data_IF_197343793408
#
_entry.id   IF_197343793408
#
_cell.length_a   1.000
_cell.length_b   1.000
_cell.length_c   1.000
_cell.angle_alpha   90.00
_cell.angle_beta   90.00
_cell.angle_gamma   90.00
#
_symmetry.space_group_name_H-M   'P 1'
#
loop_
_entity.id
_entity.type
_entity.pdbx_description
1 polymer ?
#
# COMPACT_ATOMS: atom_id res chain seq x y z
N UNK A 1 -27.45 11.62 10.59
CA UNK A 1 -26.50 12.34 11.45
C UNK A 1 -25.72 12.93 10.80
N UNK A 2 -25.75 14.01 10.82
CA UNK A 2 -25.27 15.00 9.85
C UNK A 2 -23.36 14.79 9.85
N UNK A 3 -22.77 14.62 8.75
CA UNK A 3 -21.71 14.64 9.00
C UNK A 3 -20.90 16.79 8.90
N UNK A 4 -20.32 16.70 10.34
CA UNK A 4 -19.88 17.96 10.78
C UNK A 4 -18.28 17.95 10.19
N UNK A 5 -18.74 18.28 8.54
CA UNK A 5 -17.26 18.57 8.08
C UNK A 5 -16.93 19.76 9.17
N UNK A 6 -15.22 19.49 9.39
CA UNK A 6 -14.79 20.67 10.34
C UNK A 6 -13.69 21.30 9.47
N UNK A 7 -13.99 22.76 9.67
CA UNK A 7 -13.08 23.58 9.23
C UNK A 7 -11.83 23.38 9.94
N UNK A 8 -10.66 24.05 9.11
CA UNK A 8 -9.56 23.91 9.83
C UNK A 8 -8.84 25.46 10.34
N UNK A 9 -8.13 25.75 11.29
CA UNK A 9 -7.72 26.79 11.87
C UNK A 9 -6.36 27.04 11.08
N UNK A 10 -6.13 28.01 10.25
CA UNK A 10 -4.56 27.99 9.96
C UNK A 10 -4.35 29.54 11.03
N UNK A 11 -2.94 29.08 11.56
CA UNK A 11 -2.18 30.24 11.93
C UNK A 11 -0.62 30.43 10.87
N UNK A 12 -0.98 31.97 10.61
CA UNK A 12 0.30 32.25 9.62
C UNK A 12 0.85 33.54 10.73
N UNK A 13 2.22 33.81 11.05
CA UNK A 13 2.61 34.84 11.27
C UNK A 13 1.74 35.78 12.78
N UNK A 14 0.80 34.91 13.51
CA UNK A 14 -0.41 35.64 14.18
C UNK A 14 -1.65 35.66 13.76
N UNK A 15 -1.48 35.65 12.58
CA UNK A 15 -3.08 36.00 12.02
C UNK A 15 -3.55 34.42 11.37
N UNK A 16 -4.92 34.23 12.06
CA UNK A 16 -5.73 33.19 11.96
C UNK A 16 -6.82 33.03 10.62
N UNK A 17 -6.53 31.99 9.76
CA UNK A 17 -8.09 31.96 9.04
C UNK A 17 -8.27 31.04 8.94
N UNK A 18 -9.58 30.72 8.89
CA UNK A 18 -10.48 28.71 8.62
C UNK A 18 -10.09 28.80 7.15
N UNK A 19 -10.09 27.59 7.22
CA UNK A 19 -10.33 26.67 5.53
C UNK A 19 -11.72 26.22 5.79
N UNK A 20 -12.39 26.40 5.42
CA UNK A 20 -14.02 26.10 5.22
C UNK A 20 -14.10 24.37 4.71
N UNK A 21 -14.45 23.44 5.55
CA UNK A 21 -14.03 21.95 5.24
C UNK A 21 -13.89 21.47 3.63
N UNK A 22 -14.96 22.29 3.19
CA UNK A 22 -14.79 21.21 1.40
C UNK A 22 -13.55 21.73 0.86
N UNK A 23 -12.90 22.64 1.11
CA UNK A 23 -11.74 22.78 0.78
C UNK A 23 -10.58 22.70 1.42
N UNK A 24 -11.13 21.76 2.67
CA UNK A 24 -9.49 20.54 3.33
C UNK A 24 -9.37 19.46 2.81
N UNK A 25 -9.86 19.23 1.84
CA UNK A 25 -9.31 18.03 0.99
C UNK A 25 -8.80 18.35 -0.33
N UNK A 26 -9.03 19.33 -0.88
CA UNK A 26 -8.07 19.81 -2.08
C UNK A 26 -6.78 20.51 -1.12
N UNK A 27 -6.82 21.61 -0.28
CA UNK A 27 -5.66 21.48 0.91
C UNK A 27 -4.43 20.58 0.79
N UNK A 28 -5.26 19.23 1.54
CA UNK A 28 -4.20 18.01 1.76
C UNK A 28 -3.81 17.42 0.50
N UNK A 29 -4.34 17.57 -0.61
CA UNK A 29 -4.03 17.29 -1.74
C UNK A 29 -3.10 18.31 -2.72
N UNK A 30 -2.78 19.65 -2.15
CA UNK A 30 -1.35 20.47 -2.57
C UNK A 30 -0.46 20.41 -1.56
N UNK A 31 -0.36 19.49 -0.42
CA UNK A 31 0.51 19.92 0.49
C UNK A 31 1.52 19.00 -0.12
N UNK A 32 2.86 18.97 0.18
CA UNK A 32 3.90 18.12 0.24
C UNK A 32 4.32 17.55 1.24
N UNK A 33 4.36 16.02 1.64
CA UNK A 33 4.98 15.34 2.61
C UNK A 33 6.33 15.09 2.74
N UNK A 34 7.00 15.65 1.96
CA UNK A 34 8.74 15.95 2.49
C UNK A 34 8.93 17.21 2.95
N UNK A 35 8.08 18.26 2.51
CA UNK A 35 8.78 19.68 2.66
C UNK A 35 8.26 19.66 4.43
N UNK A 36 9.01 20.21 5.09
CA UNK A 36 9.35 20.41 6.70
C UNK A 36 8.26 21.02 7.00
N UNK A 37 8.09 22.03 6.53
CA UNK A 37 7.36 23.13 6.84
C UNK A 37 5.71 22.71 7.01
N UNK A 38 5.54 21.32 6.26
CA UNK A 38 4.01 21.38 6.29
C UNK A 38 3.65 20.22 6.83
N UNK A 39 4.55 19.63 7.68
CA UNK A 39 4.91 18.63 8.22
C UNK A 39 3.90 18.77 9.34
N UNK A 40 3.43 19.58 10.38
CA UNK A 40 2.60 19.74 11.42
C UNK A 40 0.60 19.36 10.93
N UNK A 41 0.55 20.54 9.89
CA UNK A 41 -0.82 20.40 8.98
C UNK A 41 -0.58 19.49 8.65
N UNK A 42 0.22 18.39 7.79
CA UNK A 42 -0.13 17.03 7.42
C UNK A 42 -0.19 15.57 8.77
N UNK A 43 0.20 16.14 10.06
CA UNK A 43 -0.12 15.14 10.82
C UNK A 43 -1.40 15.77 11.56
N UNK A 44 -2.07 17.12 11.64
CA UNK A 44 -3.47 17.18 12.36
C UNK A 44 -4.78 16.46 10.96
N UNK A 45 -4.37 17.27 9.31
CA UNK A 45 -4.97 16.28 8.39
C UNK A 45 -5.33 14.92 8.56
N UNK A 46 -3.89 14.16 9.20
CA UNK A 46 -4.00 12.40 9.20
C UNK A 46 -4.96 12.03 9.92
N UNK A 47 -5.47 12.92 11.12
CA UNK A 47 -6.72 12.33 11.86
C UNK A 47 -7.96 13.06 11.86
N UNK A 48 -7.84 14.06 10.35
CA UNK A 48 -9.18 14.38 10.65
C UNK A 48 -10.45 13.55 10.26
N UNK A 49 -11.52 14.00 10.57
CA UNK A 49 -12.65 13.12 10.59
C UNK A 49 -13.74 13.01 9.48
N UNK A 50 -13.28 13.37 8.32
CA UNK A 50 -13.36 13.59 6.76
C UNK A 50 -12.37 12.30 6.00
N UNK A 51 -12.90 11.44 5.97
CA UNK A 51 -12.15 10.11 5.24
C UNK A 51 -11.48 10.85 3.93
N UNK A 52 -11.80 11.97 2.86
CA UNK A 52 -11.40 12.00 1.70
C UNK A 52 -10.16 12.78 2.08
N UNK A 53 -9.96 13.85 3.14
CA UNK A 53 -8.49 14.67 3.53
C UNK A 53 -7.43 13.29 4.31
N UNK A 54 -8.69 12.38 5.27
CA UNK A 54 -7.27 10.99 5.40
C UNK A 54 -6.71 10.90 4.30
N UNK A 55 -7.55 10.67 3.41
CA UNK A 55 -6.94 9.35 1.98
C UNK A 55 -5.85 10.11 1.00
N UNK A 56 -6.28 11.83 1.19
CA UNK A 56 -5.44 12.49 0.35
C UNK A 56 -4.04 12.88 1.23
N UNK A 57 -4.10 12.75 2.70
CA UNK A 57 -2.75 12.59 3.23
C UNK A 57 -1.86 11.25 3.28
N UNK A 58 -3.21 10.09 2.97
CA UNK A 58 -2.34 8.79 3.00
C UNK A 58 -1.34 8.42 1.59
N UNK A 59 -1.92 9.38 0.50
CA UNK A 59 -1.66 9.30 -0.64
C UNK A 59 0.47 10.13 -1.20
N UNK A 60 0.30 10.97 0.03
CA UNK A 60 1.91 11.75 0.49
C UNK A 60 3.01 10.72 0.91
N UNK A 61 4.05 11.04 -0.01
CA UNK A 61 4.75 10.63 0.35
C UNK A 61 5.67 11.69 1.32
N UNK A 62 6.42 10.63 2.24
CA UNK A 62 7.74 11.51 3.01
C UNK A 62 6.63 11.85 4.15
N UNK A 63 5.56 11.25 5.06
CA UNK A 63 4.97 11.86 5.74
C UNK A 63 5.93 11.16 6.90
N UNK A 64 5.67 11.47 8.29
CA UNK A 64 6.24 10.94 9.41
C UNK A 64 5.81 8.95 9.59
N UNK A 65 6.39 8.65 10.08
CA UNK A 65 6.13 7.40 10.21
C UNK A 65 5.11 7.01 11.36
N UNK A 66 4.73 7.75 12.01
CA UNK A 66 3.59 7.88 13.05
C UNK A 66 2.09 7.78 12.37
N UNK A 67 2.18 9.13 11.27
CA UNK A 67 0.72 8.89 10.15
C UNK A 67 0.96 7.80 9.90
N UNK A 68 2.05 7.00 8.80
CA UNK A 68 1.47 5.60 8.07
C UNK A 68 1.08 4.77 9.07
N UNK A 69 1.58 4.52 10.44
CA UNK A 69 1.22 3.69 11.73
C UNK A 69 -0.30 3.76 12.44
N UNK A 70 -1.02 5.29 12.45
CA UNK A 70 -2.63 5.63 12.42
C UNK A 70 -2.99 5.65 11.50
N UNK A 71 -2.97 5.67 9.98
CA UNK A 71 -3.41 5.48 9.18
C UNK A 71 -3.81 4.22 8.90
N UNK A 72 -2.91 3.20 9.42
CA UNK A 72 -2.61 1.86 8.84
C UNK A 72 -3.80 1.44 9.40
N UNK A 73 -4.78 1.92 10.59
CA UNK A 73 -5.98 1.18 11.63
C UNK A 73 -7.47 2.20 10.95
N UNK A 74 -6.87 3.07 9.96
CA UNK A 74 -8.38 3.59 9.46
C UNK A 74 -9.42 2.71 9.06
N UNK A 75 -10.79 3.38 8.92
CA UNK A 75 -11.86 2.65 9.02
C UNK A 75 -12.33 3.13 7.37
N UNK A 76 -11.65 3.67 6.73
CA UNK A 76 -11.82 4.06 5.03
C UNK A 76 -11.40 3.10 4.26
N UNK A 77 -12.16 2.03 3.64
CA UNK A 77 -11.35 1.52 2.20
C UNK A 77 -10.53 1.95 1.88
N UNK A 78 -10.98 3.57 1.15
CA UNK A 78 -9.71 5.00 0.25
C UNK A 78 -8.54 5.02 0.68
N UNK A 79 -9.03 5.35 2.63
CA UNK A 79 -7.35 5.33 2.92
C UNK A 79 -6.46 4.22 2.86
N UNK A 80 -6.90 3.25 3.48
CA UNK A 80 -6.24 2.03 3.13
C UNK A 80 -5.61 1.49 1.68
N UNK A 81 -6.50 1.98 0.95
CA UNK A 81 -6.05 1.37 -0.45
C UNK A 81 -4.77 2.62 -0.92
N UNK A 82 -5.09 3.98 -0.77
CA UNK A 82 -3.98 4.93 -0.86
C UNK A 82 -2.99 4.36 0.01
N UNK A 83 -2.76 4.15 1.07
CA UNK A 83 -2.01 3.88 2.18
C UNK A 83 -1.23 2.64 1.56
N UNK A 84 -1.79 1.60 0.78
CA UNK A 84 -1.18 0.19 0.28
C UNK A 84 -0.43 0.74 -0.89
N UNK A 85 -0.92 1.98 -1.63
CA UNK A 85 -0.14 2.24 -2.98
C UNK A 85 1.02 3.02 -2.63
N UNK A 86 1.13 3.83 -1.43
CA UNK A 86 2.26 4.16 -1.25
C UNK A 86 3.58 4.01 -1.16
N UNK A 87 4.45 3.77 -1.91
CA UNK A 87 5.88 3.19 -1.04
C UNK A 87 6.96 3.89 -0.15
N UNK A 88 6.33 4.71 0.43
CA UNK A 88 6.54 5.50 1.79
C UNK A 88 6.34 4.18 3.02
N UNK A 89 4.67 4.18 2.90
CA UNK A 89 4.26 3.03 4.07
C UNK A 89 4.63 1.70 3.97
N UNK A 90 5.07 1.09 2.93
CA UNK A 90 6.06 -0.32 2.83
C UNK A 90 7.71 0.20 3.68
N UNK A 91 8.18 1.00 3.46
CA UNK A 91 9.14 1.52 4.57
C UNK A 91 9.14 1.12 5.51
N UNK A 92 7.78 1.30 6.24
CA UNK A 92 7.37 1.38 7.65
C UNK A 92 6.56 0.35 8.68
N UNK A 93 6.08 0.13 7.57
CA UNK A 93 4.81 -1.20 7.77
C UNK A 93 5.24 -2.50 8.62
N UNK A 94 4.83 -3.65 9.18
CA UNK A 94 5.06 -4.45 9.67
C UNK A 94 3.81 -5.61 9.52
N UNK A 95 4.22 -6.74 9.26
CA UNK A 95 3.31 -8.08 9.34
C UNK A 95 2.29 -7.70 9.63
N UNK A 96 1.78 -6.94 10.78
CA UNK A 96 0.60 -7.02 11.43
C UNK A 96 -0.54 -5.84 11.47
N UNK A 97 0.45 -4.56 10.85
CA UNK A 97 -0.10 -3.66 9.97
C UNK A 97 -0.58 -4.17 8.70
N UNK A 98 -0.20 -5.10 7.65
CA UNK A 98 -1.00 -5.78 6.43
C UNK A 98 -1.91 -6.37 7.06
N UNK A 99 -1.60 -7.33 7.80
CA UNK A 99 -2.83 -8.13 8.23
C UNK A 99 -4.09 -7.39 8.59
N UNK A 100 -4.04 -6.32 9.48
CA UNK A 100 -5.15 -5.48 10.05
C UNK A 100 -5.79 -5.03 9.03
N UNK A 101 -4.83 -4.13 7.59
CA UNK A 101 -5.59 -3.91 6.49
C UNK A 101 -6.57 -4.63 5.68
N UNK A 102 -5.86 -5.66 5.25
CA UNK A 102 -6.99 -6.68 4.50
C UNK A 102 -7.82 -7.35 5.17
N UNK A 103 -7.95 -7.84 6.70
CA UNK A 103 -9.11 -7.84 7.56
C UNK A 103 -9.74 -6.68 7.33
N UNK A 104 -9.67 -6.00 7.15
CA UNK A 104 -10.64 -4.89 7.06
C UNK A 104 -11.70 -4.57 5.83
N UNK A 105 -11.01 -5.37 4.91
CA UNK A 105 -11.65 -5.65 3.51
C UNK A 105 -11.28 -6.47 2.57
N UNK A 106 -12.15 -7.61 2.06
CA UNK A 106 -11.63 -7.90 1.34
C UNK A 106 -10.97 -7.55 -0.25
N UNK A 107 -11.37 -6.85 -0.39
CA UNK A 107 -10.87 -6.05 -1.45
C UNK A 107 -9.61 -5.54 -1.56
N UNK A 108 -9.28 -5.22 -0.48
CA UNK A 108 -7.62 -5.09 0.23
C UNK A 108 -6.49 -5.96 -0.30
N UNK A 109 -6.89 -7.40 -0.08
CA UNK A 109 -6.05 -8.26 -0.37
C UNK A 109 -5.75 -8.58 -1.44
N UNK A 110 -6.50 -8.06 -2.91
CA UNK A 110 -6.24 -8.45 -4.06
C UNK A 110 -5.17 -6.76 -4.51
N UNK A 111 -5.47 -5.67 -3.43
CA UNK A 111 -4.81 -4.75 -3.72
C UNK A 111 -3.46 -4.57 -3.32
N UNK A 112 -3.15 -5.22 -1.96
CA UNK A 112 -1.90 -5.94 -1.42
C UNK A 112 -1.01 -6.92 -2.09
N UNK A 113 -1.61 -7.60 -2.91
CA UNK A 113 -1.14 -8.28 -3.81
C UNK A 113 -0.49 -7.81 -5.17
N UNK A 114 -1.16 -6.33 -5.89
CA UNK A 114 -0.51 -6.10 -7.09
C UNK A 114 0.43 -5.40 -5.97
N UNK A 115 0.58 -4.49 -5.02
CA UNK A 115 1.64 -3.95 -4.22
C UNK A 115 2.76 -4.48 -3.73
N UNK A 116 2.93 -5.98 -3.69
CA UNK A 116 3.68 -6.89 -3.17
C UNK A 116 5.49 -6.59 -3.10
N UNK A 117 5.18 -5.73 -4.95
CA UNK A 117 6.80 -5.14 -5.06
C UNK A 117 7.42 -3.97 -4.37
N UNK A 118 6.54 -3.51 -3.67
CA UNK A 118 6.58 -2.16 -3.00
C UNK A 118 7.32 -2.53 -1.48
N UNK A 119 7.06 -3.72 -0.97
CA UNK A 119 7.02 -3.98 0.52
C UNK A 119 8.31 -4.95 0.51
N UNK A 120 8.85 -4.13 1.62
CA UNK A 120 10.39 -4.70 1.57
C UNK A 120 10.92 -6.03 1.23
N UNK A 121 12.11 -6.46 0.78
CA UNK A 121 12.50 -7.60 0.39
C UNK A 121 12.26 -8.72 2.10
N UNK A 122 12.66 -8.56 2.83
CA UNK A 122 12.92 -9.30 3.90
C UNK A 122 11.30 -9.78 4.91
N UNK A 123 10.66 -8.69 4.33
CA UNK A 123 8.98 -9.12 4.86
C UNK A 123 8.05 -9.89 3.22
N UNK A 124 8.84 -9.35 2.35
CA UNK A 124 7.81 -9.71 0.81
C UNK A 124 7.72 -11.46 0.54
N UNK A 125 8.51 -11.95 1.23
CA UNK A 125 8.23 -13.85 0.59
C UNK A 125 7.37 -13.93 2.11
N UNK A 126 7.55 -13.52 3.67
CA UNK A 126 6.74 -14.53 4.22
C UNK A 126 4.76 -13.32 4.30
N UNK A 127 5.27 -12.28 3.99
CA UNK A 127 4.01 -11.55 3.32
C UNK A 127 2.95 -12.02 1.99
N UNK A 128 3.60 -12.47 1.47
CA UNK A 128 3.32 -13.48 0.30
C UNK A 128 2.74 -14.88 0.97
N UNK A 129 3.53 -15.68 0.98
CA UNK A 129 3.23 -16.82 1.51
C UNK A 129 2.07 -17.12 2.40
N UNK A 130 1.63 -16.10 3.53
CA UNK A 130 0.78 -15.59 4.09
C UNK A 130 -0.41 -15.79 3.74
N UNK A 131 -0.55 -14.40 2.24
CA UNK A 131 -1.23 -14.09 1.29
C UNK A 131 -2.44 -14.97 0.45
N UNK A 132 -1.18 -15.83 0.06
CA UNK A 132 -1.23 -17.12 -0.66
C UNK A 132 -2.42 -18.23 0.10
N UNK A 133 -1.56 -18.01 1.14
CA UNK A 133 -3.03 -19.22 2.21
C UNK A 133 -4.06 -18.87 2.67
N UNK A 134 -4.45 -17.65 2.37
CA UNK A 134 -6.06 -16.56 2.63
C UNK A 134 -7.01 -17.80 1.40
N UNK A 135 -6.51 -18.06 0.52
CA UNK A 135 -7.04 -19.31 -0.52
C UNK A 135 -8.37 -18.07 -1.18
N UNK A 136 -7.39 -17.16 -1.88
CA UNK A 136 -8.05 -16.22 -2.87
C UNK A 136 -7.77 -16.02 -4.26
N UNK A 137 -8.87 -16.82 -5.01
CA UNK A 137 -8.07 -16.91 -6.67
C UNK A 137 -7.60 -15.77 -6.99
N UNK A 138 -8.58 -14.75 -6.97
CA UNK A 138 -7.47 -12.87 -7.59
C UNK A 138 -6.36 -13.15 -7.21
N UNK A 139 -6.31 -12.75 -5.33
CA UNK A 139 -4.66 -12.91 -5.28
C UNK A 139 -3.66 -13.78 -6.19
N UNK A 140 -3.92 -14.98 -5.84
CA UNK A 140 -2.96 -16.08 -6.45
C UNK A 140 -2.69 -15.79 -7.76
N UNK A 141 -3.71 -15.49 -8.58
CA UNK A 141 -3.89 -15.26 -10.17
C UNK A 141 -2.57 -13.83 -10.05
N UNK A 142 -3.31 -13.17 -9.65
CA UNK A 142 -2.11 -11.93 -9.54
C UNK A 142 -0.69 -11.97 -9.37
N UNK A 143 -0.50 -12.79 -7.85
CA UNK A 143 0.87 -12.99 -7.68
C UNK A 143 1.15 -13.83 -9.19
N UNK A 144 0.69 -15.05 -9.38
CA UNK A 144 1.67 -15.15 -10.18
C UNK A 144 2.13 -14.67 -11.99
N UNK A 145 0.91 -13.80 -11.77
CA UNK A 145 0.66 -12.92 -13.07
C UNK A 145 2.10 -11.81 -12.90
N UNK A 146 2.37 -11.38 -11.65
CA UNK A 146 3.52 -10.01 -11.25
C UNK A 146 4.48 -10.66 -11.80
N UNK A 147 5.55 -9.46 -12.12
CA UNK A 147 6.65 -10.15 -13.22
C UNK A 147 8.28 -10.06 -11.67
N UNK A 148 7.52 -9.03 -11.10
CA UNK A 148 8.23 -8.99 -9.42
C UNK A 148 8.03 -10.01 -8.42
N UNK A 149 7.58 -11.21 -8.66
CA UNK A 149 6.79 -12.28 -7.53
C UNK A 149 7.80 -12.70 -7.49
N UNK A 150 8.69 -12.90 -5.91
CA UNK A 150 9.80 -13.65 -5.46
C UNK A 150 9.71 -15.33 -6.17
N UNK A 151 10.94 -15.70 -6.55
CA UNK A 151 10.51 -17.13 -7.10
C UNK A 151 10.16 -18.33 -5.88
N UNK A 152 10.68 -18.03 -4.55
CA UNK A 152 9.58 -18.70 -3.61
C UNK A 152 8.27 -18.78 -3.54
N UNK A 153 7.88 -17.53 -3.84
CA UNK A 153 6.58 -17.46 -4.16
C UNK A 153 5.91 -18.23 -5.60
N UNK A 154 6.60 -18.43 -6.50
CA UNK A 154 5.86 -18.74 -7.70
C UNK A 154 6.42 -20.24 -7.54
N UNK A 155 6.91 -20.97 -6.84
CA UNK A 155 7.14 -22.31 -6.68
C UNK A 155 5.73 -23.33 -5.28
N UNK A 156 5.68 -22.22 -4.81
CA UNK A 156 3.87 -22.48 -4.14
C UNK A 156 2.85 -22.14 -5.24
N UNK A 157 2.68 -21.27 -5.70
CA UNK A 157 1.84 -21.29 -6.92
C UNK A 157 1.95 -22.54 -8.21
N UNK A 158 3.18 -23.21 -7.96
CA UNK A 158 3.00 -24.21 -9.36
C UNK A 158 2.68 -25.41 -8.96
N UNK A 159 2.05 -25.27 -7.44
CA UNK A 159 1.16 -26.04 -7.32
C UNK A 159 0.09 -25.97 -7.12
N UNK A 160 -0.42 -24.59 -7.35
CA UNK A 160 -1.96 -24.17 -7.18
C UNK A 160 -2.79 -25.27 -7.80
N UNK A 161 -3.87 -25.20 -7.01
CA UNK A 161 -5.05 -26.34 -7.57
C UNK A 161 -5.53 -25.56 -8.71
N UNK A 162 -5.78 -24.22 -8.82
CA UNK A 162 -5.78 -23.82 -10.06
C UNK A 162 -5.39 -23.71 -11.30
N UNK A 163 -5.30 -24.47 -12.53
CA UNK A 163 -4.62 -25.05 -13.34
C UNK A 163 -4.15 -23.90 -13.86
N UNK A 164 -4.31 -22.76 -14.56
CA UNK A 164 -4.07 -21.68 -14.89
C UNK A 164 -2.83 -20.90 -13.90
N UNK A 165 -3.23 -20.85 -12.54
CA UNK A 165 -2.33 -20.18 -11.89
C UNK A 165 -0.80 -20.97 -11.69
N UNK A 166 -1.21 -22.32 -11.74
CA UNK A 166 0.01 -23.31 -11.61
C UNK A 166 0.94 -22.96 -13.25
N UNK A 167 0.54 -22.96 -13.99
CA UNK A 167 0.71 -23.33 -15.55
C UNK A 167 2.19 -21.93 -15.41
N UNK A 168 1.05 -20.53 -15.19
CA UNK A 168 1.48 -19.38 -14.98
C UNK A 168 2.93 -19.04 -14.08
N UNK A 169 2.98 -19.80 -13.28
CA UNK A 169 3.74 -19.99 -12.17
C UNK A 169 5.44 -20.76 -12.28
N UNK A 170 4.63 -21.76 -13.37
CA UNK A 170 6.02 -22.79 -14.00
C UNK A 170 6.42 -21.96 -15.08
N UNK A 171 5.88 -21.50 -15.73
CA UNK A 171 6.32 -20.88 -17.31
C UNK A 171 7.43 -19.84 -16.44
N UNK A 172 7.21 -18.76 -15.64
CA UNK A 172 7.90 -17.98 -14.97
C UNK A 172 8.96 -18.62 -14.58
N UNK A 173 9.04 -19.51 -13.57
CA UNK A 173 10.28 -20.30 -13.28
C UNK A 173 11.17 -20.64 -14.09
N UNK A 174 10.64 -20.96 -15.43
CA UNK A 174 11.76 -21.45 -16.20
C UNK A 174 11.94 -20.16 -17.02
N UNK A 175 11.53 -18.98 -17.38
CA UNK A 175 12.05 -17.81 -17.75
C UNK A 175 13.02 -17.27 -17.19
N UNK A 176 12.89 -17.71 -15.65
CA UNK A 176 14.16 -16.95 -14.39
C UNK A 176 15.32 -17.97 -14.71
N UNK A 177 15.05 -19.26 -14.91
CA UNK A 177 16.03 -20.34 -15.06
C UNK A 177 16.87 -19.93 -16.68
N UNK A 178 16.43 -19.91 -17.48
CA UNK A 178 17.00 -19.71 -18.29
C UNK A 178 17.64 -18.52 -18.41
N UNK A 179 17.53 -17.63 -18.18
CA UNK A 179 17.92 -15.73 -18.03
C UNK A 179 19.38 -16.07 -16.49
N UNK A 180 19.67 -17.11 -15.75
CA UNK A 180 20.70 -17.71 -14.70
C UNK A 180 21.62 -18.12 -15.23
N UNK A 181 21.27 -18.36 -16.73
CA UNK A 181 22.64 -19.31 -17.10
C UNK A 181 23.40 -18.44 -18.73
N UNK A 182 23.63 -17.43 -18.78
CA UNK A 182 24.67 -16.82 -19.36
C UNK A 182 24.80 -18.41 -20.26
N UNK A 183 24.52 -17.99 -21.75
CA UNK A 183 25.50 -18.66 -22.50
C UNK A 183 26.95 -18.26 -22.75
N UNK A 184 27.28 -19.33 -22.26
CA UNK A 184 29.10 -19.91 -22.16
C UNK A 184 28.90 -20.38 -23.87
N UNK A 185 29.13 -20.07 -24.91
CA UNK A 185 29.49 -20.70 -25.94
C UNK A 185 29.71 -19.00 -26.71
N UNK A 186 30.76 -18.88 -27.42
CA UNK A 186 32.32 -19.67 -27.80
C UNK A 186 33.17 -18.59 -27.74
N UNK A 187 34.40 -19.12 -27.50
CA UNK A 187 35.70 -19.29 -28.15
C UNK A 187 35.47 -19.67 -29.34
#
# INVERSE_FOLDING_TARGET
MGDTQMDIQLSVDGAVTTIPAHAVSHLASSLDGNAPSQRKVLICLAHHCDYEVRAAVASKLGLPKECYLSLANDASVDVLSNLLQNPSFHHYALMSAYQKIVERDPRLRHELSMCLDLVKADLRTKLGQWLISLNDYKVRWTMANSPRTPAPLLHLLADDPAQCVAWKARNRLTSIGNQATPSSVGA
#
